data_IF_988240983428
#
_entry.id   IF_988240983428
#
_cell.length_a   1.000
_cell.length_b   1.000
_cell.length_c   1.000
_cell.angle_alpha   90.00
_cell.angle_beta   90.00
_cell.angle_gamma   90.00
#
_symmetry.space_group_name_H-M   'P 1'
#
loop_
_entity.id
_entity.type
_entity.pdbx_description
1 polymer ?
#
# COMPACT_ATOMS: atom_id res chain seq x y z
N UNK A 1 4.16 -2.86 17.89
CA UNK A 1 3.58 -2.08 16.67
C UNK A 1 2.14 -3.14 16.42
N UNK A 2 0.78 -3.43 16.37
CA UNK A 2 0.21 -4.45 16.36
C UNK A 2 0.50 -4.84 14.28
N UNK A 3 0.82 -6.22 14.25
CA UNK A 3 0.76 -6.06 12.32
C UNK A 3 -0.43 -5.95 12.50
N UNK A 4 -0.80 -5.78 11.01
CA UNK A 4 -1.79 -5.83 10.06
C UNK A 4 -2.37 -7.02 9.52
N UNK A 5 -3.63 -7.78 10.20
CA UNK A 5 -3.90 -9.12 9.73
C UNK A 5 -4.89 -9.00 8.55
N UNK A 6 -4.46 -9.09 7.53
CA UNK A 6 -5.59 -8.79 5.75
C UNK A 6 -6.20 -10.15 6.10
N UNK A 7 -6.96 -10.62 5.33
CA UNK A 7 -7.29 -12.05 4.41
C UNK A 7 -6.78 -11.76 3.50
N UNK A 8 -6.72 -12.85 2.57
CA UNK A 8 -6.18 -13.27 1.17
C UNK A 8 -7.17 -14.16 0.87
N UNK A 9 -7.11 -14.17 -0.78
CA UNK A 9 -8.10 -14.73 -1.96
C UNK A 9 -9.17 -13.33 -1.85
N UNK A 10 -9.20 -12.10 -1.43
CA UNK A 10 -10.12 -11.27 -1.22
C UNK A 10 -9.65 -9.90 -1.46
N UNK A 11 -11.01 -9.25 -2.36
CA UNK A 11 -10.54 -8.06 -2.23
C UNK A 11 -10.44 -7.18 -1.60
N UNK A 12 -9.40 -6.23 -1.19
CA UNK A 12 -8.88 -5.29 -0.11
C UNK A 12 -9.07 -4.09 -0.92
N UNK A 13 -10.22 -3.27 -0.71
CA UNK A 13 -10.48 -1.94 -1.14
C UNK A 13 -9.49 -0.62 -0.14
N UNK A 14 -9.06 -0.62 0.68
CA UNK A 14 -8.92 0.31 1.67
C UNK A 14 -7.18 -0.02 2.32
N UNK A 15 -6.29 -0.96 1.62
CA UNK A 15 -5.43 -1.22 2.59
C UNK A 15 -4.55 0.04 2.62
N UNK A 16 -3.87 0.49 4.38
CA UNK A 16 -3.29 1.40 4.11
C UNK A 16 -1.80 1.59 3.81
N UNK A 17 -1.28 2.78 3.29
CA UNK A 17 0.01 2.53 2.51
C UNK A 17 1.19 3.30 3.86
N UNK A 18 0.34 4.15 5.04
CA UNK A 18 0.93 4.94 6.36
C UNK A 18 0.21 4.63 7.44
N UNK A 19 1.02 4.28 8.38
CA UNK A 19 0.24 4.58 9.72
C UNK A 19 0.51 5.90 10.31
N UNK A 20 1.04 6.80 10.15
CA UNK A 20 0.73 8.09 10.35
C UNK A 20 1.00 9.46 9.13
N UNK A 21 0.34 10.61 9.16
CA UNK A 21 0.11 10.87 8.10
C UNK A 21 1.60 11.67 7.71
N UNK A 22 1.98 11.79 6.10
CA UNK A 22 2.76 12.00 5.57
C UNK A 22 3.39 13.30 6.19
N UNK A 23 4.38 13.99 6.54
CA UNK A 23 4.17 15.01 6.51
C UNK A 23 5.56 15.59 5.50
N UNK A 24 5.31 17.30 5.31
CA UNK A 24 5.84 17.68 4.23
C UNK A 24 7.46 18.10 4.50
N UNK A 25 8.30 17.70 3.74
CA UNK A 25 9.67 17.68 4.09
C UNK A 25 10.21 19.05 3.71
N UNK A 26 9.71 20.40 3.49
CA UNK A 26 9.99 21.69 3.25
C UNK A 26 10.03 22.49 4.32
N UNK A 27 8.82 22.14 5.02
CA UNK A 27 8.48 22.82 6.16
C UNK A 27 8.11 21.95 7.77
N UNK A 28 8.67 20.26 7.95
CA UNK A 28 8.33 19.71 8.74
C UNK A 28 7.06 19.49 9.57
N UNK A 29 6.07 20.57 9.18
CA UNK A 29 4.53 20.71 10.33
C UNK A 29 3.22 20.47 9.40
N UNK A 30 3.14 20.92 8.10
CA UNK A 30 1.89 20.51 7.24
C UNK A 30 2.21 19.30 6.77
N UNK A 31 0.92 18.67 6.45
CA UNK A 31 0.99 17.65 6.02
C UNK A 31 0.88 17.60 4.53
N UNK A 32 1.75 16.36 3.96
CA UNK A 32 1.90 16.13 2.30
C UNK A 32 0.45 15.67 2.07
N UNK A 33 -0.48 16.26 1.87
CA UNK A 33 -1.58 15.84 0.58
C UNK A 33 -1.88 15.85 -0.59
N UNK A 34 -0.77 15.69 -1.23
CA UNK A 34 -0.57 16.38 -2.86
C UNK A 34 0.26 15.26 -3.32
N UNK A 35 1.19 13.67 -2.58
CA UNK A 35 1.33 12.69 -3.39
C UNK A 35 0.83 11.90 -3.76
N UNK A 36 0.86 12.03 -5.92
CA UNK A 36 0.34 11.66 -6.50
C UNK A 36 1.00 10.04 -6.85
N UNK A 37 0.55 9.19 -7.02
CA UNK A 37 0.73 7.59 -7.44
C UNK A 37 1.99 7.39 -8.46
N UNK A 38 2.25 8.27 -9.18
CA UNK A 38 3.74 8.49 -9.71
C UNK A 38 5.11 9.40 -9.90
N UNK A 39 4.58 9.85 -8.58
CA UNK A 39 5.49 10.99 -7.60
C UNK A 39 6.87 10.37 -8.16
N UNK A 40 8.20 11.28 -8.97
CA UNK A 40 9.37 10.99 -8.71
C UNK A 40 9.94 10.93 -6.82
N UNK A 41 10.58 9.59 -6.86
CA UNK A 41 11.39 9.10 -5.63
C UNK A 41 9.82 8.39 -4.72
N UNK A 42 8.87 7.97 -5.49
CA UNK A 42 7.73 7.35 -4.74
C UNK A 42 8.33 6.25 -4.70
N UNK A 43 8.86 5.29 -3.64
CA UNK A 43 9.07 3.81 -3.57
C UNK A 43 8.03 2.79 -2.74
N UNK A 44 7.53 1.75 -3.14
CA UNK A 44 6.28 0.92 -2.41
C UNK A 44 6.74 -0.61 -2.35
N UNK A 45 6.81 -0.84 -1.28
CA UNK A 45 7.04 -2.04 -0.66
C UNK A 45 6.04 -2.80 -0.51
N UNK A 46 5.52 -4.19 -0.93
CA UNK A 46 4.47 -4.95 0.02
C UNK A 46 5.48 -6.02 0.36
N UNK A 47 5.45 -5.99 1.76
CA UNK A 47 6.15 -6.89 3.03
C UNK A 47 5.06 -8.39 2.95
N UNK A 48 5.35 -9.49 2.99
CA UNK A 48 4.40 -10.67 3.10
C UNK A 48 5.06 -11.58 4.04
N UNK A 49 4.30 -12.13 5.34
CA UNK A 49 4.79 -12.78 6.35
C UNK A 49 3.96 -14.04 6.16
N UNK A 50 4.13 -15.07 6.00
CA UNK A 50 3.81 -16.28 6.03
C UNK A 50 3.27 -16.63 7.53
N UNK A 51 2.40 -17.59 8.13
CA UNK A 51 1.98 -18.58 9.65
C UNK A 51 3.46 -19.01 10.02
N UNK A 52 4.27 -19.54 8.99
CA UNK A 52 5.24 -20.01 9.17
C UNK A 52 7.08 -18.94 9.55
N UNK A 53 6.02 -17.76 9.30
CA UNK A 53 7.52 -16.64 9.44
C UNK A 53 8.16 -16.47 8.45
N UNK A 54 7.78 -17.02 7.02
CA UNK A 54 8.44 -16.72 6.05
C UNK A 54 8.11 -15.35 5.40
N UNK A 55 9.30 -14.43 5.57
CA UNK A 55 9.34 -13.43 4.50
C UNK A 55 9.69 -13.23 3.54
N UNK A 56 8.75 -12.41 2.92
CA UNK A 56 9.17 -11.75 1.34
C UNK A 56 8.94 -10.00 1.13
N UNK A 57 9.26 -9.63 0.11
CA UNK A 57 8.90 -8.25 -0.50
C UNK A 57 8.88 -7.94 -1.78
N UNK A 58 8.03 -7.50 -2.23
CA UNK A 58 7.69 -7.22 -3.90
C UNK A 58 7.94 -5.78 -3.74
N UNK A 59 8.38 -5.42 -5.03
CA UNK A 59 7.83 -4.14 -5.53
C UNK A 59 6.78 -3.82 -5.76
N UNK A 60 5.61 -2.73 -5.38
CA UNK A 60 4.52 -2.63 -5.98
C UNK A 60 4.56 -1.27 -6.70
N UNK A 61 4.03 -1.17 -8.12
CA UNK A 61 3.54 0.23 -8.55
C UNK A 61 2.08 0.57 -8.47
N UNK A 62 1.62 1.56 -8.07
CA UNK A 62 0.57 1.85 -7.70
C UNK A 62 0.28 2.55 -9.31
N UNK A 63 -1.34 2.54 -9.13
CA UNK A 63 -2.33 2.77 -9.94
C UNK A 63 -3.03 3.90 -9.97
N UNK A 64 -3.94 4.68 -10.81
CA UNK A 64 -5.01 5.39 -10.75
C UNK A 64 -6.00 5.28 -11.09
N UNK A 65 -6.20 4.14 -11.78
CA UNK A 65 -7.21 3.80 -12.42
C UNK A 65 -6.81 1.84 -13.06
N UNK A 66 -7.11 0.99 -12.32
CA UNK A 66 -7.34 -0.37 -12.96
C UNK A 66 -8.01 -1.24 -11.98
N UNK A 67 -8.37 -0.90 -10.63
CA UNK A 67 -8.18 -1.79 -9.54
C UNK A 67 -7.12 -2.74 -9.09
N UNK A 68 -6.26 -2.16 -9.47
CA UNK A 68 -4.87 -2.89 -9.05
C UNK A 68 -3.72 -2.02 -8.83
N UNK A 69 -3.67 -1.97 -7.29
CA UNK A 69 -3.06 -1.36 -6.52
C UNK A 69 -3.49 0.45 -7.00
N UNK A 70 -5.17 0.76 -6.67
CA UNK A 70 -5.40 2.43 -7.02
C UNK A 70 -4.63 2.99 -5.71
N UNK A 71 -4.41 4.05 -5.83
CA UNK A 71 -3.64 5.07 -5.10
C UNK A 71 -4.44 5.87 -4.51
N UNK A 72 -5.16 5.72 -3.26
CA UNK A 72 -6.17 6.83 -3.26
C UNK A 72 -5.34 7.75 -1.31
N UNK A 73 -5.86 9.24 -2.04
CA UNK A 73 -5.95 9.65 -1.06
C UNK A 73 -6.82 10.22 -0.18
N UNK A 74 -6.59 9.58 1.36
CA UNK A 74 -7.65 9.26 2.10
C UNK A 74 -7.90 10.56 3.09
N UNK A 75 -7.51 12.02 2.77
CA UNK A 75 -7.29 12.93 3.35
C UNK A 75 -6.14 13.40 4.14
N UNK A 76 -6.02 14.31 4.57
CA UNK A 76 -4.72 14.49 5.73
C UNK A 76 -3.69 13.91 5.93
N UNK A 77 -2.79 13.52 4.76
CA UNK A 77 -1.59 12.87 4.21
C UNK A 77 -1.60 11.29 4.24
N UNK A 78 -2.95 10.97 4.58
CA UNK A 78 -3.31 9.56 4.29
C UNK A 78 -3.70 8.92 3.14
N UNK A 79 -2.72 7.64 2.89
CA UNK A 79 -2.93 7.02 1.97
C UNK A 79 -3.13 5.55 1.98
N UNK A 80 -3.99 5.20 0.81
CA UNK A 80 -4.20 3.78 0.71
C UNK A 80 -4.17 2.86 -0.62
N UNK A 81 -4.01 1.62 -1.18
CA UNK A 81 -4.39 1.03 -1.72
C UNK A 81 -5.52 0.03 -1.75
N UNK A 82 -6.15 0.00 -2.92
CA UNK A 82 -6.92 -1.79 -3.52
C UNK A 82 -5.80 -2.53 -3.51
N UNK A 83 -5.75 -4.01 -3.10
CA UNK A 83 -5.49 -4.89 -3.66
C UNK A 83 -6.40 -6.13 -4.12
N UNK A 84 -6.15 -6.41 -5.01
CA UNK A 84 -7.41 -7.25 -5.64
C UNK A 84 -7.66 -9.11 -5.35
N UNK A 85 -8.43 -9.64 -5.29
CA UNK A 85 -8.00 -11.12 -4.88
C UNK A 85 -7.15 -11.76 -5.54
N UNK A 86 -6.96 -11.84 -7.11
CA UNK A 86 -6.08 -12.47 -7.56
C UNK A 86 -4.26 -11.40 -7.12
N UNK A 87 -4.18 -10.69 -6.24
CA UNK A 87 -3.34 -10.17 -5.85
C UNK A 87 -2.56 -9.22 -7.07
N UNK A 88 -3.23 -8.90 -8.31
CA UNK A 88 -2.85 -7.63 -9.16
C UNK A 88 -1.53 -8.36 -9.66
N UNK A 89 -0.82 -7.52 -9.94
CA UNK A 89 0.64 -8.04 -10.88
C UNK A 89 1.77 -8.26 -10.14
N UNK A 90 1.73 -7.93 -8.89
CA UNK A 90 2.73 -8.20 -8.20
C UNK A 90 2.77 -8.79 -6.13
N UNK A 91 1.71 -7.75 -6.07
CA UNK A 91 1.36 -8.83 -4.44
C UNK A 91 0.63 -10.16 -4.75
N UNK A 92 1.50 -10.69 -3.62
CA UNK A 92 0.94 -12.70 -3.72
C UNK A 92 -0.52 -12.47 -2.69
N UNK A 93 -1.62 -11.71 -3.00
CA UNK A 93 -2.93 -12.21 -2.49
C UNK A 93 -3.38 -13.50 -2.83
N UNK A 94 -3.11 -14.07 -3.68
CA UNK A 94 -3.81 -15.34 -3.75
C UNK A 94 -3.08 -16.50 -4.21
N UNK A 95 -1.67 -16.35 -3.74
CA UNK A 95 -0.68 -17.19 -2.62
C UNK A 95 -0.74 -17.37 -1.71
N UNK A 96 -2.08 -18.43 -1.36
CA UNK A 96 -2.01 -19.60 0.16
C UNK A 96 -0.65 -19.92 0.18
N UNK A 97 0.42 -19.88 0.81
CA UNK A 97 1.29 -21.04 1.51
C UNK A 97 0.62 -21.77 2.58
#
# INVERSE_FOLDING_TARGET
MSDLILSVDTALGEVPINLIALIDDTDFKTREESVVFNQSGLDLLFNFITKDGVFTQTAVTPTDTAGDYDWINQGNGMYTIEIPASGGGTINNDAEG
#
